data_IF_688363717731
#
_entry.id   IF_688363717731
#
_cell.length_a   1.000
_cell.length_b   1.000
_cell.length_c   1.000
_cell.angle_alpha   90.00
_cell.angle_beta   90.00
_cell.angle_gamma   90.00
#
_symmetry.space_group_name_H-M   'P 1'
#
loop_
_entity.id
_entity.type
_entity.pdbx_description
1 polymer ?
#
# COMPACT_ATOMS: atom_id res chain seq x y z
N UNK A 1 21.51 -6.56 12.19
CA UNK A 1 20.08 -7.05 12.52
C UNK A 1 19.71 -6.23 13.55
N UNK A 2 19.25 -5.19 12.97
CA UNK A 2 18.37 -3.83 14.34
C UNK A 2 17.32 -4.28 15.05
N UNK A 3 17.98 -4.53 16.33
CA UNK A 3 17.49 -5.23 17.46
C UNK A 3 15.84 -4.13 18.02
N UNK A 4 15.92 -2.92 17.30
CA UNK A 4 14.87 -2.27 17.71
C UNK A 4 13.41 -2.14 16.60
N UNK A 5 12.62 -3.33 17.65
CA UNK A 5 11.28 -3.54 16.82
C UNK A 5 10.49 -2.52 16.54
N UNK A 6 10.89 -1.19 16.40
CA UNK A 6 10.36 0.04 16.18
C UNK A 6 10.35 0.36 14.80
N UNK A 7 9.00 0.33 14.10
CA UNK A 7 8.41 0.97 12.56
C UNK A 7 8.27 1.82 12.23
N UNK A 8 8.58 3.20 13.00
CA UNK A 8 8.19 4.20 13.17
C UNK A 8 9.33 5.13 13.75
N UNK A 9 10.85 5.45 12.75
CA UNK A 9 11.74 6.28 13.19
C UNK A 9 12.58 7.18 12.40
N UNK A 10 12.84 8.28 13.58
CA UNK A 10 13.32 9.17 12.96
C UNK A 10 15.03 9.36 12.26
N UNK A 11 14.99 10.04 11.28
CA UNK A 11 15.67 9.99 10.38
C UNK A 11 16.21 10.96 9.33
N UNK A 12 17.41 11.60 9.23
CA UNK A 12 17.86 12.63 8.06
C UNK A 12 17.83 11.76 6.92
N UNK A 13 17.15 11.77 5.61
CA UNK A 13 17.34 11.07 4.19
C UNK A 13 17.89 11.71 3.65
N UNK A 14 19.37 11.12 3.05
CA UNK A 14 20.10 11.62 2.22
C UNK A 14 19.00 11.28 0.53
N UNK A 15 18.89 12.54 -0.39
CA UNK A 15 18.02 12.13 -1.43
C UNK A 15 19.08 12.32 -2.83
N UNK A 16 19.13 11.20 -3.45
CA UNK A 16 19.85 11.10 -5.06
C UNK A 16 19.24 12.05 -5.72
N UNK A 17 17.61 11.89 -6.08
CA UNK A 17 17.06 12.35 -7.12
C UNK A 17 15.39 11.84 -7.03
N UNK A 18 14.58 12.75 -7.50
CA UNK A 18 12.88 12.38 -7.09
C UNK A 18 12.18 12.17 -8.31
N UNK A 19 11.33 10.87 -7.91
CA UNK A 19 10.19 10.44 -8.67
C UNK A 19 8.79 11.06 -8.29
N UNK A 20 8.39 11.45 -9.43
CA UNK A 20 7.05 12.12 -9.44
C UNK A 20 5.93 11.55 -10.47
N UNK A 21 4.88 11.25 -9.34
CA UNK A 21 3.69 10.35 -9.58
C UNK A 21 2.53 11.19 -9.39
N UNK A 22 1.46 11.11 -10.68
CA UNK A 22 0.29 11.29 -10.15
C UNK A 22 -0.84 11.09 -11.18
N UNK A 23 -2.48 10.94 -10.31
CA UNK A 23 -3.47 10.00 -11.49
C UNK A 23 -4.40 10.94 -11.66
N UNK A 24 -4.47 11.81 -10.67
CA UNK A 24 -6.28 12.04 -10.49
C UNK A 24 -5.85 13.42 -10.51
N UNK A 25 -7.34 13.81 -11.48
CA UNK A 25 -7.60 15.49 -12.13
C UNK A 25 -6.34 15.84 -12.59
N UNK A 26 -5.43 15.23 -13.48
CA UNK A 26 -4.32 15.97 -13.99
C UNK A 26 -4.35 17.62 -13.92
N UNK A 27 -5.04 18.17 -13.99
CA UNK A 27 -5.15 19.83 -14.21
C UNK A 27 -5.19 20.10 -12.86
N UNK A 28 -5.79 19.49 -11.99
CA UNK A 28 -5.39 20.40 -10.46
C UNK A 28 -4.33 20.03 -9.97
N UNK A 29 -3.19 18.83 -10.30
CA UNK A 29 -2.24 18.10 -9.73
C UNK A 29 -1.13 19.29 -10.31
N UNK A 30 -0.90 19.79 -11.77
CA UNK A 30 -0.28 19.95 -12.51
C UNK A 30 0.39 21.64 -11.96
N UNK A 31 -0.39 22.22 -11.02
CA UNK A 31 -0.16 23.63 -10.92
C UNK A 31 0.67 23.20 -9.42
N UNK A 32 0.94 22.07 -9.02
CA UNK A 32 1.84 21.88 -7.79
C UNK A 32 2.97 21.13 -8.10
N UNK A 33 2.59 20.30 -9.17
CA UNK A 33 4.18 19.41 -9.93
C UNK A 33 5.16 20.62 -10.31
N UNK A 34 4.20 21.63 -11.49
CA UNK A 34 5.40 22.67 -11.75
C UNK A 34 5.76 23.27 -10.80
N UNK A 35 4.90 23.65 -9.33
CA UNK A 35 5.93 24.28 -8.51
C UNK A 35 7.04 23.64 -7.25
N UNK A 36 6.87 22.62 -7.79
CA UNK A 36 7.77 21.58 -7.31
C UNK A 36 9.21 21.21 -8.02
N UNK A 37 8.70 20.98 -9.64
CA UNK A 37 9.55 20.92 -10.42
C UNK A 37 10.80 22.40 -10.56
N UNK A 38 10.21 23.49 -10.38
CA UNK A 38 11.36 24.62 -10.03
C UNK A 38 11.81 24.25 -8.98
N UNK A 39 11.31 24.13 -8.22
CA UNK A 39 12.26 24.16 -6.49
C UNK A 39 12.91 22.83 -6.81
N UNK A 40 12.76 21.81 -7.39
CA UNK A 40 13.93 20.87 -8.11
C UNK A 40 14.96 21.44 -8.95
N UNK A 41 14.36 22.11 -9.96
CA UNK A 41 15.67 22.83 -10.70
C UNK A 41 16.74 23.99 -9.87
N UNK A 42 15.96 24.74 -8.89
CA UNK A 42 16.56 25.77 -8.32
C UNK A 42 17.60 25.11 -7.35
N UNK A 43 17.83 23.69 -6.99
CA UNK A 43 18.18 23.45 -5.91
C UNK A 43 19.20 21.97 -6.76
N UNK A 44 18.89 22.31 -8.33
CA UNK A 44 19.59 21.42 -8.81
C UNK A 44 19.54 19.77 -9.08
N UNK A 45 18.46 19.27 -8.37
CA UNK A 45 18.02 18.26 -8.07
C UNK A 45 17.35 17.24 -9.33
N UNK A 46 18.21 16.18 -9.57
CA UNK A 46 17.79 15.39 -10.39
C UNK A 46 16.16 14.65 -10.33
N UNK A 47 15.24 14.50 -11.67
CA UNK A 47 14.24 14.11 -11.47
C UNK A 47 13.68 13.66 -12.72
N UNK A 48 12.66 12.21 -12.26
CA UNK A 48 11.45 11.89 -13.51
C UNK A 48 10.31 11.64 -13.25
N UNK A 49 9.22 11.97 -14.14
CA UNK A 49 8.19 12.63 -13.90
C UNK A 49 7.54 11.17 -15.07
N UNK A 50 6.30 10.39 -13.76
CA UNK A 50 5.39 10.04 -14.57
C UNK A 50 4.66 10.10 -15.80
N UNK A 51 4.45 9.13 -17.12
CA UNK A 51 4.63 9.96 -18.41
C UNK A 51 3.06 10.44 -18.34
N UNK A 52 2.33 9.62 -17.65
CA UNK A 52 0.57 9.96 -17.61
C UNK A 52 0.18 11.51 -16.99
N UNK A 53 1.45 12.23 -16.94
CA UNK A 53 1.27 13.67 -16.76
C UNK A 53 1.71 14.79 -17.35
N UNK A 54 2.35 13.59 -19.03
CA UNK A 54 2.71 14.71 -19.87
C UNK A 54 1.65 15.67 -20.86
N UNK A 55 0.42 15.07 -20.30
CA UNK A 55 -0.71 15.46 -21.78
C UNK A 55 -0.58 17.35 -20.67
N UNK A 56 -0.65 17.10 -19.53
CA UNK A 56 -0.56 18.47 -18.22
C UNK A 56 0.83 19.40 -18.09
N UNK A 57 1.95 19.15 -18.38
CA UNK A 57 3.34 19.45 -18.04
C UNK A 57 4.21 19.65 -19.46
N UNK A 58 3.52 20.93 -20.63
CA UNK A 58 3.78 20.80 -21.98
C UNK A 58 5.08 21.44 -21.99
N UNK A 59 5.78 22.33 -20.89
CA UNK A 59 6.85 23.21 -21.01
C UNK A 59 8.04 22.05 -20.49
N UNK A 60 7.54 20.48 -19.93
CA UNK A 60 8.61 19.74 -19.46
C UNK A 60 9.43 19.46 -20.38
N UNK A 61 10.80 19.18 -20.28
CA UNK A 61 11.61 18.19 -21.58
C UNK A 61 10.96 16.79 -21.78
N UNK A 62 10.58 16.65 -22.68
CA UNK A 62 10.27 15.08 -23.37
C UNK A 62 10.85 14.07 -22.36
N UNK A 63 12.20 13.68 -22.37
CA UNK A 63 13.21 12.97 -21.82
C UNK A 63 12.93 13.08 -20.29
N UNK A 64 12.38 13.87 -19.70
CA UNK A 64 11.75 13.78 -18.51
C UNK A 64 10.82 12.58 -17.58
N UNK A 65 10.16 12.53 -18.98
CA UNK A 65 8.65 11.40 -18.61
C UNK A 65 9.11 10.19 -18.79
N UNK A 66 8.64 9.13 -17.85
CA UNK A 66 8.27 7.52 -18.18
C UNK A 66 7.63 7.27 -17.60
N UNK A 67 7.58 5.95 -18.22
CA UNK A 67 6.60 5.13 -17.02
C UNK A 67 6.68 4.70 -15.84
N UNK A 68 6.09 4.71 -15.06
CA UNK A 68 6.35 4.07 -13.14
C UNK A 68 7.32 2.94 -13.36
N UNK A 69 7.34 2.07 -14.26
CA UNK A 69 7.88 0.64 -14.07
C UNK A 69 9.63 0.84 -14.89
N UNK A 70 9.78 2.18 -15.81
CA UNK A 70 11.15 2.33 -15.98
C UNK A 70 11.55 3.46 -14.87
N UNK A 71 11.27 3.38 -13.64
CA UNK A 71 12.01 4.82 -13.08
C UNK A 71 13.40 4.69 -12.65
N UNK A 72 14.40 4.76 -12.62
CA UNK A 72 15.61 4.45 -12.53
C UNK A 72 16.25 4.62 -11.29
N UNK A 73 16.97 3.64 -10.43
CA UNK A 73 17.02 3.56 -9.03
C UNK A 73 17.45 4.55 -8.25
N UNK A 74 17.75 5.54 -8.98
CA UNK A 74 18.40 7.14 -8.73
C UNK A 74 17.14 7.82 -7.89
N UNK A 75 15.75 7.30 -8.19
CA UNK A 75 14.90 8.19 -7.85
C UNK A 75 14.00 7.38 -6.55
N UNK A 76 14.67 7.83 -6.05
CA UNK A 76 14.93 7.42 -4.14
C UNK A 76 13.60 8.36 -3.47
N UNK A 77 13.78 9.27 -4.02
CA UNK A 77 12.30 10.01 -3.08
C UNK A 77 10.71 9.72 -4.26
N UNK A 78 10.18 9.14 -3.80
CA UNK A 78 8.75 9.26 -4.91
C UNK A 78 7.79 10.14 -3.88
N UNK A 79 7.19 11.19 -4.97
CA UNK A 79 6.53 11.95 -4.33
C UNK A 79 5.32 11.89 -5.37
N UNK A 80 3.80 11.08 -4.65
CA UNK A 80 2.83 10.84 -5.09
C UNK A 80 1.57 11.64 -4.86
N UNK A 81 1.30 12.28 -5.83
CA UNK A 81 -0.07 13.15 -5.76
C UNK A 81 -1.31 11.97 -6.01
N UNK A 82 -2.11 12.20 -4.92
CA UNK A 82 -3.20 11.38 -5.47
C UNK A 82 -3.56 10.86 -4.05
N UNK A 83 -4.73 9.51 -3.93
CA UNK A 83 -5.10 9.26 -2.47
C UNK A 83 -4.37 7.66 -2.58
N UNK A 84 -4.79 6.95 -1.69
CA UNK A 84 -4.28 5.70 -1.03
C UNK A 84 -4.21 4.75 -2.56
N UNK A 85 -5.60 4.77 -3.52
CA UNK A 85 -5.15 4.04 -4.50
C UNK A 85 -4.26 4.92 -5.15
N UNK A 86 -3.85 5.70 -5.61
CA UNK A 86 -2.32 6.00 -6.21
C UNK A 86 -1.02 5.58 -5.49
N UNK A 87 -1.41 5.50 -4.61
CA UNK A 87 0.21 4.90 -3.51
C UNK A 87 0.08 3.01 -3.83
N UNK A 88 -0.85 2.78 -3.40
CA UNK A 88 -1.08 1.14 -4.00
C UNK A 88 -0.44 0.53 -5.74
N UNK A 89 -0.75 1.71 -6.45
CA UNK A 89 -0.50 1.17 -8.02
C UNK A 89 1.26 1.47 -7.79
N UNK A 90 1.13 2.70 -7.24
CA UNK A 90 3.08 2.91 -7.21
C UNK A 90 3.67 1.44 -6.29
N UNK A 91 3.31 0.98 -5.51
CA UNK A 91 4.03 0.36 -4.67
C UNK A 91 4.07 -1.19 -5.94
N UNK A 92 3.08 -0.90 -6.93
CA UNK A 92 2.80 -2.18 -7.59
C UNK A 92 3.77 -2.19 -8.94
N UNK A 93 3.76 -1.08 -9.06
CA UNK A 93 4.58 -0.55 -10.76
C UNK A 93 5.90 -0.32 -10.57
N UNK A 94 5.91 0.33 -9.25
CA UNK A 94 7.66 1.02 -9.77
C UNK A 94 8.72 0.26 -9.05
N UNK A 95 10.11 -0.27 -9.63
CA UNK A 95 11.03 -0.91 -9.58
C UNK A 95 11.71 -0.85 -8.07
N UNK A 96 12.04 -1.45 -7.59
CA UNK A 96 12.92 -1.26 -6.13
C UNK A 96 12.10 -0.40 -4.96
N UNK A 97 10.51 -0.57 -5.32
CA UNK A 97 9.56 0.23 -4.11
C UNK A 97 10.41 0.28 -2.85
N UNK A 98 10.93 -0.95 -2.02
CA UNK A 98 11.14 -1.08 -1.09
C UNK A 98 12.29 -0.79 -0.69
N UNK A 99 12.98 -0.19 -1.77
CA UNK A 99 14.31 0.43 -1.51
C UNK A 99 14.11 2.14 -1.63
N UNK A 100 12.98 2.92 -1.93
CA UNK A 100 12.57 4.08 -1.93
C UNK A 100 11.87 4.24 -0.73
N UNK A 101 11.66 6.08 -0.69
CA UNK A 101 10.91 6.74 0.35
C UNK A 101 9.71 7.02 -0.65
N UNK A 102 8.52 7.37 -0.02
CA UNK A 102 7.50 7.47 -0.35
C UNK A 102 7.42 8.40 0.20
N UNK A 103 6.85 9.97 -0.26
CA UNK A 103 6.04 10.84 0.67
C UNK A 103 4.83 11.13 0.06
N UNK A 104 3.77 10.79 0.40
CA UNK A 104 1.88 10.83 -0.18
C UNK A 104 1.78 12.18 -0.43
N UNK A 105 0.57 12.76 -1.31
CA UNK A 105 0.68 14.10 -1.09
C UNK A 105 -0.90 13.99 -1.67
N UNK A 106 -2.06 14.63 -0.63
CA UNK A 106 -3.65 14.05 -0.43
C UNK A 106 -4.08 15.20 -1.35
N UNK A 107 -4.20 14.76 -2.89
CA UNK A 107 -5.09 15.65 -3.85
C UNK A 107 -6.93 15.78 -3.70
N UNK A 108 -7.38 14.50 -2.98
CA UNK A 108 -8.44 14.06 -2.96
C UNK A 108 -9.08 13.62 -1.28
N UNK A 109 -9.67 12.79 -1.02
CA UNK A 109 -10.06 12.62 0.27
C UNK A 109 -9.32 12.33 1.11
N UNK A 110 -9.30 12.58 2.54
CA UNK A 110 -8.41 12.06 3.12
C UNK A 110 -7.83 10.34 3.54
N UNK A 111 -6.87 10.28 3.03
CA UNK A 111 -6.38 8.77 3.02
C UNK A 111 -4.95 8.36 4.14
N UNK A 112 -4.78 7.31 4.29
CA UNK A 112 -4.02 6.63 5.00
C UNK A 112 -2.54 6.89 4.80
N UNK A 113 -2.74 6.88 3.49
CA UNK A 113 -1.18 6.29 2.74
C UNK A 113 -0.34 7.94 2.93
N UNK A 114 -1.10 9.10 2.46
CA UNK A 114 -0.88 10.27 2.39
C UNK A 114 -0.44 10.69 2.98
N UNK A 115 0.69 12.01 3.54
CA UNK A 115 1.01 12.47 4.61
C UNK A 115 0.84 14.01 4.83
N UNK A 116 0.78 14.51 3.72
CA UNK A 116 0.34 16.09 3.60
C UNK A 116 -0.28 16.75 2.45
N UNK A 117 -0.76 17.67 2.71
CA UNK A 117 -1.79 18.54 2.18
C UNK A 117 -0.83 19.32 0.69
N UNK A 118 -1.23 19.30 -0.59
CA UNK A 118 -0.64 20.24 -1.52
C UNK A 118 -0.26 21.21 -1.57
N UNK A 119 -0.49 22.29 -0.77
CA UNK A 119 -0.23 23.85 -0.03
C UNK A 119 1.17 23.26 1.36
N UNK A 120 1.70 22.47 1.42
CA UNK A 120 3.06 22.18 2.28
C UNK A 120 4.10 21.17 1.44
N UNK A 121 3.25 21.20 0.03
CA UNK A 121 4.40 20.25 -0.68
C UNK A 121 6.03 20.89 -0.46
N UNK A 122 5.94 21.95 -0.83
CA UNK A 122 7.56 22.44 -1.28
C UNK A 122 7.86 22.95 0.03
N UNK A 123 7.48 23.29 1.31
CA UNK A 123 8.12 23.61 2.41
C UNK A 123 8.48 22.00 2.67
N UNK A 124 7.44 20.85 2.43
CA UNK A 124 8.16 19.65 3.10
C UNK A 124 9.47 18.73 2.19
N UNK A 125 9.32 19.02 0.54
CA UNK A 125 10.23 18.53 -0.11
C UNK A 125 11.25 18.94 0.31
N UNK A 126 10.98 20.46 0.30
CA UNK A 126 12.40 21.39 0.52
C UNK A 126 13.26 21.14 1.88
N UNK A 127 12.07 20.74 3.31
CA UNK A 127 13.13 19.93 4.45
C UNK A 127 13.52 18.80 4.06
N UNK A 128 13.06 17.71 3.33
CA UNK A 128 13.70 16.32 3.11
C UNK A 128 15.31 16.40 2.39
N UNK A 129 14.95 17.37 1.22
CA UNK A 129 16.62 17.77 0.53
C UNK A 129 17.52 18.48 1.50
N UNK A 130 17.21 19.42 2.61
CA UNK A 130 18.07 19.80 3.43
C UNK A 130 18.42 18.74 4.45
N UNK A 131 17.94 17.74 4.56
CA UNK A 131 18.28 16.73 5.32
C UNK A 131 17.69 16.92 6.98
N UNK A 132 16.58 17.46 6.76
CA UNK A 132 15.85 17.62 7.96
C UNK A 132 15.52 16.19 8.71
N UNK A 133 15.10 16.23 9.76
CA UNK A 133 14.89 15.00 10.83
C UNK A 133 13.13 15.06 9.93
N UNK A 134 12.69 13.68 9.78
CA UNK A 134 11.65 13.03 9.32
C UNK A 134 11.49 11.31 9.99
N UNK A 135 10.20 11.32 10.36
CA UNK A 135 9.53 9.97 10.71
C UNK A 135 9.75 8.88 9.22
N UNK A 136 10.31 7.50 9.38
CA UNK A 136 9.93 6.60 8.47
C UNK A 136 9.41 5.57 9.02
N UNK A 137 7.92 5.35 8.77
CA UNK A 137 7.40 3.98 8.38
C UNK A 137 7.41 3.11 7.79
N UNK A 138 8.15 2.18 8.43
CA UNK A 138 8.18 0.58 7.32
C UNK A 138 7.45 0.11 7.66
N UNK A 139 6.47 0.10 6.71
CA UNK A 139 5.16 -0.73 5.96
C UNK A 139 5.86 -2.23 5.55
N UNK A 140 5.54 -3.46 6.08
CA UNK A 140 5.80 -4.79 6.01
C UNK A 140 4.45 -5.01 4.88
N UNK A 141 5.22 -5.63 3.48
CA UNK A 141 4.28 -6.39 2.34
C UNK A 141 3.78 -7.37 2.79
N UNK A 142 2.98 -7.62 2.39
CA UNK A 142 2.09 -9.35 2.81
C UNK A 142 3.11 -10.38 1.32
N UNK A 143 3.04 -11.36 1.60
CA UNK A 143 3.94 -12.45 0.04
C UNK A 143 2.44 -13.30 0.69
N UNK A 144 2.23 -13.27 -1.00
CA UNK A 144 1.46 -14.88 -1.32
C UNK A 144 1.89 -15.60 -2.24
N UNK A 145 1.81 -17.18 -1.83
CA UNK A 145 2.26 -18.69 -3.25
C UNK A 145 1.33 -19.08 -3.51
N UNK A 146 0.90 -18.33 -4.75
CA UNK A 146 -0.17 -19.64 -5.50
C UNK A 146 0.51 -21.29 -5.84
N UNK A 147 -0.18 -21.91 -5.23
CA UNK A 147 0.50 -23.25 -5.63
C UNK A 147 2.17 -23.57 -5.19
N UNK A 148 2.88 -22.70 -4.61
CA UNK A 148 3.83 -22.84 -4.36
C UNK A 148 4.55 -22.52 -5.68
N UNK A 149 4.37 -21.45 -6.65
CA UNK A 149 5.01 -21.19 -8.07
C UNK A 149 4.96 -19.82 -8.16
N UNK A 150 3.81 -18.94 -8.01
CA UNK A 150 3.19 -17.54 -8.40
C UNK A 150 3.53 -17.08 -7.01
N UNK A 151 4.86 -15.95 -7.14
CA UNK A 151 4.38 -15.18 -5.71
C UNK A 151 3.90 -14.05 -6.36
N UNK A 152 3.68 -13.17 -5.04
CA UNK A 152 2.63 -11.62 -5.01
C UNK A 152 2.74 -11.46 -4.03
N UNK A 153 3.19 -9.89 -4.01
CA UNK A 153 3.08 -8.84 -2.70
C UNK A 153 2.40 -8.03 -2.88
N UNK A 154 1.87 -7.48 -1.43
CA UNK A 154 0.71 -6.33 -1.22
C UNK A 154 1.13 -5.90 -0.41
N UNK A 155 0.35 -4.58 -0.44
CA UNK A 155 0.67 -3.38 0.94
C UNK A 155 -0.62 -3.66 1.86
N UNK A 156 -1.96 -3.69 1.35
CA UNK A 156 -3.01 -3.63 2.41
C UNK A 156 -3.05 -5.09 2.49
N UNK A 157 -3.89 -6.29 1.80
CA UNK A 157 -4.29 -7.07 1.82
C UNK A 157 -4.79 -7.76 0.47
N UNK A 158 -4.67 -9.42 0.85
CA UNK A 158 -4.94 -10.31 -0.06
C UNK A 158 -6.34 -10.46 0.09
N UNK A 159 -7.32 -10.32 -1.33
CA UNK A 159 -8.68 -11.35 -0.98
C UNK A 159 -8.93 -12.25 -1.68
N UNK A 160 -9.72 -13.63 -1.27
CA UNK A 160 -9.49 -15.03 -2.62
C UNK A 160 -11.40 -14.52 -2.14
N UNK A 161 -12.08 -14.44 -3.76
CA UNK A 161 -13.17 -14.25 -3.57
C UNK A 161 -13.60 -15.22 -4.63
N UNK A 162 -15.25 -16.03 -4.48
CA UNK A 162 -15.89 -16.89 -5.92
C UNK A 162 -15.52 -16.22 -7.15
N UNK A 163 -14.59 -16.94 -8.10
CA UNK A 163 -15.58 -16.68 -9.56
C UNK A 163 -16.49 -16.41 -10.07
N UNK A 164 -17.51 -17.28 -9.30
CA UNK A 164 -19.06 -16.78 -9.50
C UNK A 164 -19.71 -16.27 -9.08
N UNK A 165 -20.32 -15.30 -9.59
CA UNK A 165 -21.40 -13.81 -8.73
C UNK A 165 -22.35 -15.07 -7.89
N UNK A 166 -22.60 -14.59 -6.79
CA UNK A 166 -23.97 -15.10 -6.10
C UNK A 166 -23.97 -16.76 -5.50
N UNK A 167 -22.54 -17.11 -5.89
CA UNK A 167 -22.28 -18.30 -4.91
C UNK A 167 -21.12 -18.64 -4.27
N UNK A 168 -21.27 -19.36 -3.35
CA UNK A 168 -20.29 -19.52 -2.13
C UNK A 168 -19.47 -20.65 -2.44
N UNK A 169 -18.13 -19.75 -2.21
CA UNK A 169 -17.08 -20.50 -1.92
C UNK A 169 -16.47 -21.47 -0.35
N UNK A 170 -16.41 -22.65 -0.89
CA UNK A 170 -15.57 -23.79 -0.07
C UNK A 170 -14.38 -23.32 0.33
N UNK A 171 -13.86 -23.54 1.37
CA UNK A 171 -12.46 -23.60 1.84
C UNK A 171 -12.37 -24.02 3.21
N UNK A 172 -10.39 -24.22 3.28
CA UNK A 172 -10.20 -24.71 4.37
C UNK A 172 -9.20 -23.25 4.60
N UNK A 173 -8.98 -23.06 6.11
CA UNK A 173 -8.03 -22.00 6.46
C UNK A 173 -6.85 -22.74 7.44
N UNK A 174 -6.01 -23.19 6.99
CA UNK A 174 -4.58 -23.43 8.33
C UNK A 174 -3.74 -22.56 9.23
N UNK A 175 -2.94 -22.41 9.84
CA UNK A 175 -2.60 -21.43 10.58
C UNK A 175 -1.43 -22.91 10.82
N UNK A 176 -0.31 -22.76 10.30
CA UNK A 176 1.12 -23.58 10.57
C UNK A 176 0.73 -24.80 10.53
N UNK A 177 0.15 -25.04 9.71
CA UNK A 177 -0.56 -26.82 9.62
C UNK A 177 -1.78 -27.45 10.29
N UNK A 178 -2.54 -26.37 11.13
CA UNK A 178 -3.18 -26.65 12.16
C UNK A 178 -4.73 -26.09 11.32
N UNK A 179 -5.72 -26.44 11.21
CA UNK A 179 -6.98 -25.98 10.77
C UNK A 179 -7.63 -25.70 11.48
N UNK A 180 -7.87 -23.78 11.05
CA UNK A 180 -8.34 -23.05 12.04
C UNK A 180 -9.97 -22.57 11.54
N UNK A 181 -10.62 -22.93 10.19
CA UNK A 181 -11.37 -22.97 9.73
C UNK A 181 -12.14 -23.51 8.52
N UNK A 182 -12.63 -24.60 8.31
CA UNK A 182 -13.51 -24.91 7.51
C UNK A 182 -14.80 -24.85 7.20
N UNK A 183 -15.45 -24.00 5.99
CA UNK A 183 -17.10 -23.66 5.75
C UNK A 183 -16.80 -22.99 4.72
N UNK A 184 -18.14 -22.18 4.22
CA UNK A 184 -18.46 -21.22 3.01
C UNK A 184 -18.42 -20.20 3.03
N UNK A 185 -17.95 -18.83 2.28
CA UNK A 185 -18.66 -17.89 2.34
C UNK A 185 -18.29 -17.55 1.03
N UNK A 186 -18.99 -16.09 1.00
CA UNK A 186 -18.42 -15.22 -0.63
C UNK A 186 -17.10 -15.32 -0.72
N UNK A 187 -16.19 -15.25 0.32
CA UNK A 187 -14.54 -15.24 0.52
C UNK A 187 -14.04 -15.20 1.43
N UNK A 188 -12.46 -14.46 1.75
CA UNK A 188 -12.12 -14.34 2.61
C UNK A 188 -11.00 -12.99 2.53
N UNK A 189 -10.31 -12.57 3.41
CA UNK A 189 -9.61 -11.63 3.41
C UNK A 189 -8.40 -11.63 4.35
N UNK A 190 -6.93 -11.28 3.77
CA UNK A 190 -5.82 -11.41 4.94
C UNK A 190 -4.93 -10.30 4.36
N UNK A 191 -4.93 -9.74 5.77
CA UNK A 191 -4.49 -8.11 5.91
C UNK A 191 -2.97 -7.93 6.54
N UNK A 192 -2.12 -7.11 6.43
CA UNK A 192 -1.79 -6.29 7.00
C UNK A 192 -1.88 -5.34 7.87
N UNK A 193 -1.03 -4.61 9.35
CA UNK A 193 -1.81 -3.99 9.89
C UNK A 193 -1.99 -2.33 8.73
N UNK A 194 -1.36 -2.39 7.62
CA UNK A 194 -1.14 -0.98 6.78
C UNK A 194 -2.36 -1.31 6.42
N UNK A 195 -3.35 -2.58 5.77
CA UNK A 195 -4.43 -2.80 5.55
C UNK A 195 -5.60 -2.56 6.50
N UNK A 196 -5.26 -2.20 8.00
CA UNK A 196 -6.37 -2.57 8.83
C UNK A 196 -7.58 -1.34 8.57
N UNK A 197 -6.86 -0.60 7.83
CA UNK A 197 -7.52 1.07 7.77
C UNK A 197 -8.46 1.05 5.96
N UNK A 198 -7.93 -0.59 5.37
CA UNK A 198 -8.28 -1.07 4.13
C UNK A 198 -10.28 -1.58 4.09
N UNK A 199 -9.96 -2.56 3.24
CA UNK A 199 -11.07 -3.49 3.19
C UNK A 199 -11.41 -3.84 4.44
N UNK A 200 -10.63 -5.00 5.44
CA UNK A 200 -10.73 -5.07 6.69
C UNK A 200 -11.15 -4.44 7.66
N UNK A 201 -11.70 -3.18 7.28
CA UNK A 201 -12.37 -2.48 8.67
C UNK A 201 -13.86 -2.59 8.31
N UNK A 202 -13.84 -2.44 6.89
CA UNK A 202 -15.86 -2.62 6.43
C UNK A 202 -16.13 -4.17 7.02
N UNK A 203 -15.44 -4.78 7.29
CA UNK A 203 -15.85 -5.98 7.89
C UNK A 203 -15.77 -5.92 9.34
N UNK A 204 -15.55 -4.99 10.40
CA UNK A 204 -15.63 -5.03 11.23
C UNK A 204 -14.05 -5.24 11.99
N UNK A 205 -13.36 -5.63 11.16
CA UNK A 205 -11.90 -5.39 11.79
C UNK A 205 -11.02 -4.18 12.60
N UNK A 206 -10.55 -4.36 13.27
CA UNK A 206 -9.58 -3.23 14.25
C UNK A 206 -8.39 -2.48 13.56
N UNK A 207 -8.74 -1.51 14.07
CA UNK A 207 -7.54 -0.46 13.68
C UNK A 207 -6.76 -0.63 14.07
N UNK A 208 -5.23 -1.02 13.55
CA UNK A 208 -4.37 -1.17 14.31
C UNK A 208 -3.22 0.37 13.78
N UNK A 209 -2.52 0.24 14.96
CA UNK A 209 -1.35 1.37 15.31
C UNK A 209 0.07 0.79 14.72
N UNK A 210 0.48 1.75 13.64
CA UNK A 210 1.87 1.94 12.77
C UNK A 210 2.61 0.75 13.38
N UNK A 211 2.75 0.91 14.54
CA UNK A 211 3.98 0.18 15.52
C UNK A 211 3.33 -1.24 15.82
N UNK A 212 2.66 -1.66 15.58
CA UNK A 212 2.28 -2.79 16.20
C UNK A 212 2.66 -4.02 14.91
N UNK A 213 3.27 -5.05 14.75
CA UNK A 213 3.45 -6.02 13.21
C UNK A 213 2.38 -7.07 13.76
N UNK A 214 1.44 -7.33 12.94
CA UNK A 214 0.66 -8.74 12.81
C UNK A 214 -0.24 -9.09 11.47
N UNK A 215 -1.14 -9.61 11.35
CA UNK A 215 -2.05 -10.34 10.52
C UNK A 215 -3.39 -10.25 10.83
N UNK A 216 -4.25 -9.70 10.12
CA UNK A 216 -5.84 -9.75 10.45
C UNK A 216 -5.92 -10.73 9.33
N UNK A 217 -6.79 -11.94 9.67
CA UNK A 217 -7.75 -12.67 8.94
C UNK A 217 -9.37 -12.44 8.94
N UNK A 218 -10.19 -12.29 7.95
CA UNK A 218 -11.50 -12.07 8.57
C UNK A 218 -12.35 -12.55 6.88
N UNK A 219 -13.33 -13.50 7.13
CA UNK A 219 -14.40 -13.77 6.14
C UNK A 219 -15.43 -12.91 5.24
N UNK A 220 -15.61 -12.86 4.50
CA UNK A 220 -16.72 -12.41 3.27
C UNK A 220 -18.21 -12.83 3.62
N UNK A 221 -19.03 -12.40 4.45
CA UNK A 221 -20.71 -12.91 3.89
C UNK A 221 -21.00 -14.04 4.79
N UNK A 222 -19.95 -14.81 6.12
CA UNK A 222 -19.51 -16.75 6.31
C UNK A 222 -21.28 -17.03 6.75
N UNK A 223 -21.27 -18.47 5.64
CA UNK A 223 -22.48 -19.16 5.75
C UNK A 223 -22.99 -19.36 7.24
N UNK A 224 -22.01 -19.55 8.19
CA UNK A 224 -21.69 -19.86 9.81
C UNK A 224 -22.10 -17.98 10.57
N UNK A 225 -22.51 -18.31 10.98
CA UNK A 225 -22.78 -17.34 11.82
C UNK A 225 -21.78 -17.09 13.00
N UNK A 226 -21.28 -16.24 13.27
CA UNK A 226 -20.20 -15.43 14.58
C UNK A 226 -18.35 -15.72 14.23
N UNK A 227 -18.73 -15.57 12.75
CA UNK A 227 -16.82 -15.56 12.39
C UNK A 227 -16.79 -13.82 12.86
N UNK A 228 -15.49 -14.03 13.45
CA UNK A 228 -15.07 -12.40 14.19
C UNK A 228 -13.84 -11.93 13.51
N UNK A 229 -13.46 -11.20 13.42
CA UNK A 229 -12.02 -10.81 12.28
C UNK A 229 -10.89 -11.45 13.31
N UNK A 230 -9.80 -11.96 13.04
CA UNK A 230 -8.92 -12.55 13.87
C UNK A 230 -7.83 -11.90 13.93
N UNK A 231 -6.83 -11.58 14.76
CA UNK A 231 -5.70 -11.23 15.08
C UNK A 231 -4.84 -12.23 15.30
N UNK A 232 -3.62 -12.60 14.18
CA UNK A 232 -2.70 -13.60 14.11
C UNK A 232 -1.08 -12.94 14.52
N UNK A 233 -0.14 -13.39 15.11
CA UNK A 233 1.16 -13.28 14.66
C UNK A 233 1.66 -12.59 13.72
N UNK A 234 2.57 -11.94 13.17
CA UNK A 234 3.80 -11.62 12.61
C UNK A 234 4.06 -12.64 11.56
N UNK A 235 4.51 -13.76 12.21
CA UNK A 235 5.30 -14.81 12.09
C UNK A 235 4.64 -16.25 11.45
N UNK A 236 2.85 -15.95 11.72
CA UNK A 236 2.06 -17.09 10.97
C UNK A 236 1.81 -17.38 9.78
N UNK A 237 2.09 -18.74 9.14
CA UNK A 237 1.86 -19.04 7.93
C UNK A 237 0.68 -19.36 7.88
N UNK A 238 -0.19 -18.61 7.17
CA UNK A 238 -1.33 -19.38 6.26
C UNK A 238 -1.42 -19.87 5.24
N UNK A 239 -2.59 -20.85 5.44
CA UNK A 239 -2.64 -21.30 3.99
C UNK A 239 -4.10 -21.94 3.96
N UNK A 240 -4.42 -21.47 2.47
CA UNK A 240 -5.61 -21.12 2.04
C UNK A 240 -5.78 -22.27 1.37
N UNK A 241 -6.84 -23.49 1.29
CA UNK A 241 -7.03 -24.66 0.43
C UNK A 241 -8.39 -24.54 -0.16
N UNK A 242 -8.38 -23.70 -1.40
CA UNK A 242 -9.75 -23.80 -1.84
C UNK A 242 -10.44 -24.56 -2.72
N UNK A 243 -11.43 -25.59 -2.18
CA UNK A 243 -12.28 -26.15 -2.95
C UNK A 243 -13.17 -26.37 -4.14
N UNK A 244 -13.56 -25.35 -4.19
CA UNK A 244 -15.07 -25.30 -5.08
C UNK A 244 -15.38 -23.56 -4.85
N UNK A 245 -16.20 -23.03 -6.05
CA UNK A 245 -16.04 -23.30 -7.51
C UNK A 245 -14.65 -23.02 -8.18
N UNK A 246 -13.43 -22.61 -7.06
CA UNK A 246 -12.72 -21.72 -7.72
C UNK A 246 -12.40 -20.20 -7.24
N UNK A 247 -11.89 -19.44 -7.24
CA UNK A 247 -11.61 -18.12 -7.04
C UNK A 247 -10.75 -16.90 -8.15
N UNK A 248 -11.18 -15.78 -7.54
CA UNK A 248 -10.27 -14.64 -8.02
C UNK A 248 -9.19 -13.99 -6.46
N UNK A 249 -8.06 -14.43 -7.24
CA UNK A 249 -7.10 -13.55 -6.28
C UNK A 249 -6.97 -11.87 -6.36
N UNK A 250 -7.12 -11.30 -5.36
CA UNK A 250 -7.01 -9.98 -5.65
C UNK A 250 -6.74 -9.47 -4.46
N UNK A 251 -5.30 -8.68 -4.94
CA UNK A 251 -4.30 -7.87 -4.11
C UNK A 251 -4.45 -6.08 -4.55
N UNK A 252 -4.56 -5.47 -3.13
CA UNK A 252 -4.59 -4.67 -3.27
C UNK A 252 -5.63 -3.65 -3.91
N UNK A 253 -7.01 -3.92 -3.88
CA UNK A 253 -7.61 -4.32 -5.52
C UNK A 253 -7.88 -4.12 -6.78
N UNK A 254 -6.14 -5.01 -6.70
CA UNK A 254 -6.37 -5.20 -8.29
C UNK A 254 -6.16 -6.93 -8.83
N UNK A 255 -6.95 -7.48 -9.35
CA UNK A 255 -6.89 -8.31 -9.68
C UNK A 255 -5.65 -9.11 -10.08
N UNK A 256 -5.43 -10.50 -9.34
CA UNK A 256 -3.81 -10.43 -9.91
C UNK A 256 -3.99 -11.79 -10.96
N UNK A 257 -5.31 -13.00 -10.30
CA UNK A 257 -5.49 -14.07 -10.92
C UNK A 257 -6.80 -14.45 -10.82
N UNK A 258 -7.23 -15.12 -11.74
CA UNK A 258 -8.63 -16.17 -11.24
C UNK A 258 -8.17 -17.09 -11.98
N UNK A 259 -8.59 -18.45 -10.65
CA UNK A 259 -8.32 -19.87 -10.90
C UNK A 259 -9.86 -20.50 -10.93
N UNK A 260 -9.68 -21.68 -11.80
CA UNK A 260 -11.09 -22.86 -11.84
C UNK A 260 -10.63 -23.70 -10.94
N UNK A 261 -11.55 -24.17 -10.06
CA UNK A 261 -11.44 -25.61 -9.83
C UNK A 261 -10.76 -25.60 -8.40
N UNK A 262 -10.22 -26.37 -7.97
CA UNK A 262 -9.32 -26.02 -6.36
C UNK A 262 -7.96 -25.64 -6.36
N UNK A 263 -7.25 -24.89 -5.32
CA UNK A 263 -6.69 -24.58 -5.39
C UNK A 263 -5.46 -23.81 -4.21
N UNK A 264 -4.44 -23.94 -4.35
CA UNK A 264 -4.09 -23.57 -2.34
C UNK A 264 -3.26 -22.17 -2.77
N UNK A 265 -3.25 -21.27 -1.96
CA UNK A 265 -2.54 -20.48 -1.77
C UNK A 265 -1.82 -19.85 -0.12
N UNK A 266 -0.59 -19.76 -0.40
CA UNK A 266 -0.18 -19.67 1.13
C UNK A 266 0.60 -18.27 0.91
N UNK A 267 0.07 -17.55 2.49
CA UNK A 267 0.45 -16.02 2.65
C UNK A 267 0.74 -16.10 4.35
N UNK A 268 1.65 -15.27 4.28
CA UNK A 268 2.54 -14.73 5.30
C UNK A 268 2.85 -13.49 5.17
N UNK A 269 3.38 -12.74 6.12
CA UNK A 269 3.93 -11.65 5.88
C UNK A 269 5.73 -11.42 5.61
N UNK A 270 5.91 -10.81 4.72
CA UNK A 270 7.11 -10.79 3.67
C UNK A 270 8.27 -9.94 4.55
N UNK A 271 9.34 -10.03 4.51
CA UNK A 271 10.34 -9.12 4.93
C UNK A 271 10.57 -8.02 3.96
N UNK A 272 10.16 -7.69 3.54
CA UNK A 272 10.05 -6.79 2.02
C UNK A 272 9.45 -5.60 3.22
N UNK A 273 9.57 -4.56 2.86
CA UNK A 273 9.10 -2.88 3.76
C UNK A 273 9.10 -1.86 2.57
N UNK A 274 8.01 -1.15 2.71
CA UNK A 274 7.83 -0.19 1.54
C UNK A 274 8.01 0.78 3.14
N UNK A 275 8.40 2.19 2.76
CA UNK A 275 9.18 3.20 3.28
C UNK A 275 8.48 4.53 2.99
N UNK A 276 7.73 5.01 4.21
CA UNK A 276 6.60 6.07 4.13
C UNK A 276 7.23 7.21 4.75
N UNK A 277 7.50 7.99 4.07
CA UNK A 277 7.88 9.33 5.28
C UNK A 277 6.70 10.34 5.63
N UNK A 278 7.08 10.81 7.36
CA UNK A 278 5.89 10.87 7.84
C UNK A 278 6.56 12.48 9.02
N UNK A 279 6.07 13.39 8.91
CA UNK A 279 6.59 14.77 9.71
C UNK A 279 6.15 14.51 11.27
N UNK A 280 5.65 13.26 10.99
CA UNK A 280 4.96 13.39 12.87
C UNK A 280 5.50 11.78 12.90
N UNK A 281 5.81 11.40 14.13
CA UNK A 281 5.29 10.08 14.97
C UNK A 281 4.06 9.63 14.93
N UNK A 282 3.49 10.54 15.27
CA UNK A 282 1.46 10.58 15.73
C UNK A 282 0.41 10.74 14.66
N UNK A 283 1.42 11.28 13.07
CA UNK A 283 1.06 11.59 11.87
C UNK A 283 -0.47 10.61 11.74
N UNK A 284 -0.53 8.95 12.35
CA UNK A 284 -1.22 8.15 12.24
C UNK A 284 -2.75 8.37 12.54
N UNK A 285 -2.76 9.24 13.74
CA UNK A 285 -3.55 9.00 14.68
C UNK A 285 -4.28 10.81 14.15
N UNK A 286 -3.41 11.59 13.43
CA UNK A 286 -3.91 12.64 12.95
C UNK A 286 -5.11 12.50 11.65
N UNK A 287 -4.26 11.56 11.14
CA UNK A 287 -5.42 10.81 9.60
C UNK A 287 -6.62 9.98 10.24
N UNK A 288 -6.58 9.61 11.18
CA UNK A 288 -7.51 8.25 11.49
C UNK A 288 -8.87 9.86 12.30
N UNK A 289 -8.85 10.64 13.02
CA UNK A 289 -9.27 11.70 13.51
C UNK A 289 -9.49 12.32 12.37
N UNK A 290 -8.98 13.06 11.54
CA UNK A 290 -9.38 13.66 10.45
C UNK A 290 -10.84 12.67 9.33
N UNK A 291 -10.59 11.14 9.54
CA UNK A 291 -10.93 10.55 8.68
C UNK A 291 -12.64 10.37 9.78
N UNK A 292 -12.71 10.14 11.03
CA UNK A 292 -13.74 9.81 11.83
C UNK A 292 -14.43 11.04 12.06
N UNK A 293 -13.82 12.35 11.51
CA UNK A 293 -14.71 13.55 11.66
C UNK A 293 -15.46 14.06 10.45
N UNK A 294 -15.19 13.16 9.34
CA UNK A 294 -15.76 13.68 8.03
C UNK A 294 -17.33 12.50 7.88
N UNK A 295 -17.35 11.59 8.75
CA UNK A 295 -18.56 10.35 8.61
C UNK A 295 -19.51 11.36 9.50
N UNK A 296 -19.33 12.64 9.75
CA UNK A 296 -20.97 13.53 10.61
C UNK A 296 -21.51 14.26 9.39
#
# INVERSE_FOLDING_TARGET
MDSSGCTVQPCALKVGGVGVLGRVNRARVARYVIGLLRLLDEHSMRYVIDDSLKEVLTDVKYERFKKPEEFPPWADLLVIFGGDGTILRAVHTVPLITERFILGVNVGTVGFLTEIDPERLNEAVLHVLKGGEVYVERSRLLSSSLDGKREFHMLNELMVVSSSFGRVMTFEIYKDDTTIYRGSADGLVISTRTGSTAYIASLGGPVVDPEVELLLLSLLCPLRWGFRPMILPPWARIKVKVLRPGGRIIGDGIELTTIKGSFMIGVRLSNRRVNFIRFSRNSFYNRLNRRLSMEI
#
